data_IF_147816087565
#
_entry.id   IF_147816087565
#
_cell.length_a   1.000
_cell.length_b   1.000
_cell.length_c   1.000
_cell.angle_alpha   90.00
_cell.angle_beta   90.00
_cell.angle_gamma   90.00
#
_symmetry.space_group_name_H-M   'P 1'
#
loop_
_entity.id
_entity.type
_entity.pdbx_description
1 polymer ?
#
# COMPACT_ATOMS: atom_id res chain seq x y z
N UNK A 1 11.58 -10.70 -3.78
CA UNK A 1 11.08 -9.47 -3.73
C UNK A 1 9.86 -10.15 -2.84
N UNK A 2 9.59 -9.83 -1.32
CA UNK A 2 8.98 -10.18 0.07
C UNK A 2 7.57 -9.56 -0.43
N UNK A 3 6.58 -10.40 -0.60
CA UNK A 3 5.69 -10.34 -0.58
C UNK A 3 4.97 -10.55 0.80
N UNK A 4 3.88 -9.95 1.03
CA UNK A 4 3.29 -10.27 2.50
C UNK A 4 1.66 -10.64 2.80
N UNK A 5 1.04 -10.53 1.40
CA UNK A 5 -0.24 -10.75 0.88
C UNK A 5 -0.75 -11.03 0.05
N UNK A 6 -1.25 -12.39 -0.20
CA UNK A 6 -1.68 -12.53 -1.59
C UNK A 6 -3.41 -12.44 -1.63
N UNK A 7 -4.06 -11.90 -2.79
CA UNK A 7 -5.46 -11.79 -2.33
C UNK A 7 -6.03 -12.09 -4.38
N UNK A 8 -7.30 -12.62 -4.05
CA UNK A 8 -8.27 -12.85 -5.05
C UNK A 8 -9.25 -11.44 -5.23
N UNK A 9 -9.66 -11.05 -6.35
CA UNK A 9 -10.48 -10.54 -6.93
C UNK A 9 -11.81 -11.22 -6.24
N UNK A 10 -12.90 -10.03 -5.74
CA UNK A 10 -14.23 -10.63 -6.41
C UNK A 10 -14.30 -11.33 -7.49
N UNK A 11 -15.68 -12.08 -8.21
CA UNK A 11 -15.78 -12.56 -9.25
C UNK A 11 -16.24 -12.51 -10.47
N UNK A 12 -14.97 -11.08 -10.96
CA UNK A 12 -15.32 -10.17 -11.93
C UNK A 12 -14.47 -10.70 -13.07
N UNK A 13 -15.12 -10.67 -14.56
CA UNK A 13 -14.37 -10.37 -15.34
C UNK A 13 -12.84 -9.82 -15.16
N UNK A 14 -12.00 -10.77 -16.10
CA UNK A 14 -10.41 -10.11 -15.82
C UNK A 14 -10.39 -9.03 -16.77
N UNK A 15 -11.38 -8.96 -17.98
CA UNK A 15 -11.38 -7.70 -18.68
C UNK A 15 -11.85 -6.03 -17.87
N UNK A 16 -13.08 -5.95 -17.68
CA UNK A 16 -13.14 -5.67 -16.82
C UNK A 16 -12.39 -5.22 -15.31
N UNK A 17 -12.03 -5.68 -14.71
CA UNK A 17 -10.32 -5.24 -13.76
C UNK A 17 -9.40 -4.70 -14.42
N UNK A 18 -8.69 -5.07 -15.53
CA UNK A 18 -8.11 -4.99 -15.92
C UNK A 18 -8.16 -3.12 -16.74
N UNK A 19 -9.31 -3.08 -17.94
CA UNK A 19 -10.24 -1.70 -17.82
C UNK A 19 -9.75 -0.66 -16.63
N UNK A 20 -10.56 -0.78 -15.69
CA UNK A 20 -10.86 -0.37 -14.56
C UNK A 20 -9.53 0.37 -14.38
N UNK A 21 -8.37 -0.89 -13.59
CA UNK A 21 -7.10 -0.70 -13.22
C UNK A 21 -6.38 0.67 -14.01
N UNK A 22 -6.58 0.00 -15.37
CA UNK A 22 -5.79 1.40 -16.09
C UNK A 22 -6.49 2.49 -16.10
N UNK A 23 -8.11 3.04 -16.48
CA UNK A 23 -8.76 4.04 -16.44
C UNK A 23 -8.58 4.41 -15.20
N UNK A 24 -8.23 4.62 -14.07
CA UNK A 24 -8.18 5.09 -12.20
C UNK A 24 -6.51 4.70 -12.32
N UNK A 25 -5.87 4.66 -12.84
CA UNK A 25 -3.92 4.63 -12.38
C UNK A 25 -3.60 5.80 -13.64
N UNK A 26 -2.97 6.60 -12.77
CA UNK A 26 -1.91 7.33 -13.86
C UNK A 26 -0.94 6.83 -14.31
N UNK A 27 -0.61 6.35 -15.64
CA UNK A 27 0.83 6.02 -16.00
C UNK A 27 2.09 6.62 -15.57
N UNK A 28 2.84 6.03 -15.20
CA UNK A 28 4.54 6.26 -15.08
C UNK A 28 5.80 5.91 -15.46
N UNK A 29 6.68 6.48 -15.28
CA UNK A 29 8.03 5.56 -16.32
C UNK A 29 8.74 5.24 -15.31
N UNK A 30 8.88 6.07 -13.99
CA UNK A 30 9.40 5.71 -12.90
C UNK A 30 9.11 4.49 -11.84
N UNK A 31 10.10 3.93 -11.22
CA UNK A 31 10.11 3.01 -10.04
C UNK A 31 8.72 3.91 -9.41
N UNK A 32 7.95 2.84 -8.59
CA UNK A 32 6.75 3.48 -7.94
C UNK A 32 7.28 3.18 -6.42
N UNK A 33 8.78 2.78 -6.34
CA UNK A 33 9.35 2.68 -4.95
C UNK A 33 9.90 4.29 -4.84
N UNK A 34 10.28 4.96 -5.84
CA UNK A 34 10.88 6.07 -6.10
C UNK A 34 10.13 7.11 -5.87
N UNK A 35 9.17 6.89 -6.43
CA UNK A 35 7.88 8.27 -6.76
C UNK A 35 8.05 8.84 -5.45
N UNK A 36 8.88 9.90 -5.02
CA UNK A 36 7.86 11.02 -4.36
C UNK A 36 7.67 12.11 -4.44
N UNK A 37 7.29 12.23 -6.06
CA UNK A 37 6.59 13.77 -6.28
C UNK A 37 5.17 13.77 -5.57
N UNK A 38 5.47 15.21 -5.49
CA UNK A 38 3.88 15.63 -4.81
C UNK A 38 3.18 16.48 -5.57
N UNK A 39 2.23 15.76 -5.97
CA UNK A 39 1.34 16.36 -7.29
C UNK A 39 0.06 16.92 -6.11
N UNK A 40 0.14 18.17 -5.96
CA UNK A 40 -0.89 19.14 -5.61
C UNK A 40 -2.04 19.54 -6.15
N UNK A 41 -1.84 18.00 -7.49
CA UNK A 41 -3.37 18.74 -8.49
C UNK A 41 -3.89 16.90 -8.72
N UNK A 42 -4.98 17.34 -8.19
CA UNK A 42 -6.00 16.43 -8.09
C UNK A 42 -5.87 15.85 -9.65
N UNK A 43 -5.12 14.89 -9.98
CA UNK A 43 -5.67 14.54 -11.68
C UNK A 43 -6.98 13.72 -11.22
N UNK A 44 -7.82 14.35 -12.40
CA UNK A 44 -9.30 13.84 -12.40
C UNK A 44 -9.47 12.73 -12.56
N UNK A 45 -10.45 11.97 -11.47
CA UNK A 45 -10.73 10.29 -11.51
C UNK A 45 -9.47 9.40 -12.11
N UNK A 46 -8.34 10.36 -11.16
CA UNK A 46 -7.31 9.24 -10.66
C UNK A 46 -7.20 8.94 -9.40
N UNK A 47 -7.14 7.54 -9.33
CA UNK A 47 -6.61 7.68 -7.78
C UNK A 47 -5.19 7.03 -7.09
N UNK A 48 -4.55 6.39 -7.97
CA UNK A 48 -3.07 5.33 -8.41
C UNK A 48 -2.43 5.77 -9.13
N UNK A 49 -0.63 5.67 -8.93
CA UNK A 49 -0.22 5.57 -9.89
C UNK A 49 0.10 4.37 -9.95
N UNK A 50 0.48 4.39 -11.48
CA UNK A 50 0.17 2.89 -12.48
C UNK A 50 1.71 2.66 -12.70
N UNK A 51 2.46 1.47 -12.55
CA UNK A 51 3.86 1.04 -13.44
C UNK A 51 3.44 -0.37 -13.90
N UNK A 52 3.79 -0.13 -15.70
CA UNK A 52 3.32 -1.31 -16.20
C UNK A 52 4.60 -1.85 -17.29
N UNK A 53 4.78 -3.24 -16.87
CA UNK A 53 6.09 -3.92 -17.75
C UNK A 53 5.04 -5.08 -18.62
N UNK A 54 5.98 -5.70 -19.01
CA UNK A 54 5.70 -6.96 -20.23
C UNK A 54 4.85 -7.93 -19.84
N UNK A 55 5.43 -8.67 -18.31
CA UNK A 55 4.06 -8.90 -17.31
C UNK A 55 3.64 -8.63 -16.24
N UNK A 56 3.52 -7.30 -15.86
CA UNK A 56 3.06 -6.73 -14.94
C UNK A 56 2.45 -5.35 -14.54
N UNK A 57 1.62 -5.11 -13.56
CA UNK A 57 0.73 -3.60 -13.70
C UNK A 57 1.09 -4.02 -12.29
N UNK A 58 1.84 -3.04 -11.43
CA UNK A 58 1.90 -2.38 -10.26
C UNK A 58 1.25 -0.84 -10.20
N UNK A 59 0.75 -0.78 -8.97
CA UNK A 59 -0.41 0.27 -8.83
C UNK A 59 -0.10 0.47 -6.99
N UNK A 60 0.26 1.72 -6.71
CA UNK A 60 -0.12 3.01 -5.59
C UNK A 60 -0.98 3.92 -5.50
N UNK A 61 -1.43 4.21 -4.25
CA UNK A 61 -2.43 5.23 -4.38
C UNK A 61 -1.75 6.69 -4.14
N UNK A 62 -2.63 7.23 -5.46
CA UNK A 62 -1.92 9.11 -4.71
C UNK A 62 -2.18 9.66 -3.98
N UNK A 63 -1.09 10.44 -3.43
CA UNK A 63 -1.61 10.83 -1.23
C UNK A 63 -1.77 11.87 -1.55
N UNK A 64 -2.22 13.12 -0.80
CA UNK A 64 -1.80 14.50 0.17
C UNK A 64 -1.03 14.23 0.68
N UNK A 65 -0.62 15.76 0.73
CA UNK A 65 0.29 16.09 1.65
C UNK A 65 0.12 15.46 3.03
N UNK A 66 -1.07 15.25 3.99
CA UNK A 66 -1.52 15.24 4.76
C UNK A 66 -1.80 13.34 5.39
N UNK A 67 -1.43 12.29 3.98
CA UNK A 67 -1.57 11.35 3.81
C UNK A 67 -0.14 10.58 3.68
N UNK A 68 0.72 11.14 3.97
CA UNK A 68 2.16 11.14 3.92
C UNK A 68 2.51 10.23 5.05
N UNK A 69 2.01 10.72 6.73
CA UNK A 69 1.99 9.46 7.20
C UNK A 69 2.27 7.90 7.26
N UNK A 70 1.13 8.21 6.06
CA UNK A 70 0.33 6.44 6.11
C UNK A 70 1.44 5.57 5.42
N UNK A 71 1.87 4.84 6.04
CA UNK A 71 2.72 3.86 4.88
C UNK A 71 2.47 3.16 3.44
N UNK A 72 3.38 3.69 2.70
CA UNK A 72 2.92 3.18 1.34
C UNK A 72 3.13 1.67 1.03
N UNK A 73 1.71 1.64 0.43
CA UNK A 73 1.34 -0.14 0.13
C UNK A 73 1.37 0.02 -1.47
N UNK A 74 2.01 -0.79 -2.14
CA UNK A 74 1.90 -1.15 -3.53
C UNK A 74 1.71 -2.83 -4.05
N UNK A 75 0.15 -2.70 -5.01
CA UNK A 75 -0.10 -3.85 -5.10
C UNK A 75 0.38 -4.40 -6.60
N UNK A 76 0.36 -5.47 -6.71
CA UNK A 76 1.00 -5.98 -7.98
C UNK A 76 -0.03 -7.26 -8.76
N UNK A 77 -0.53 -6.70 -9.86
CA UNK A 77 -0.98 -7.65 -10.66
C UNK A 77 -0.45 -8.26 -11.66
N UNK A 78 -0.83 -9.67 -11.92
CA UNK A 78 0.30 -10.26 -13.15
C UNK A 78 -1.05 -10.09 -14.25
N UNK A 79 -0.54 -9.58 -15.63
CA UNK A 79 -0.96 -9.54 -16.39
C UNK A 79 -1.69 -10.87 -17.25
N UNK A 80 -1.23 -12.11 -16.79
CA UNK A 80 -1.95 -13.09 -17.39
C UNK A 80 -2.96 -13.46 -15.90
N UNK A 81 -3.03 -13.00 -15.38
CA UNK A 81 -4.34 -13.28 -14.15
C UNK A 81 -4.24 -12.07 -13.27
N UNK A 82 -5.49 -11.27 -13.62
CA UNK A 82 -6.07 -10.07 -13.11
C UNK A 82 -6.62 -9.95 -11.91
N UNK A 83 -7.03 -11.15 -11.92
CA UNK A 83 -8.25 -11.95 -10.50
C UNK A 83 -6.80 -12.32 -9.33
N UNK A 84 -5.78 -12.20 -9.54
CA UNK A 84 -4.89 -12.39 -8.07
C UNK A 84 -4.19 -11.07 -8.36
N UNK A 85 -4.07 -10.71 -6.57
CA UNK A 85 -3.27 -9.73 -6.58
C UNK A 85 -1.89 -9.83 -5.55
N UNK A 86 -1.07 -9.27 -5.75
CA UNK A 86 0.31 -9.24 -4.44
C UNK A 86 0.55 -7.84 -3.77
N UNK A 87 0.26 -7.68 -2.66
CA UNK A 87 0.76 -6.62 -1.88
C UNK A 87 2.03 -6.62 -1.11
N UNK A 88 2.36 -5.29 -1.05
CA UNK A 88 4.20 -4.98 -0.50
C UNK A 88 3.60 -3.50 -0.13
N UNK A 89 4.72 -3.84 0.96
CA UNK A 89 5.11 -2.10 0.90
C UNK A 89 6.11 -1.74 0.34
N UNK A 90 6.07 -0.50 -0.15
CA UNK A 90 7.43 -0.12 -0.53
C UNK A 90 8.48 0.01 0.38
N UNK A 91 9.89 0.19 -0.59
CA UNK A 91 11.28 -0.54 -0.05
C UNK A 91 11.40 0.84 1.41
N UNK A 92 10.90 1.95 1.29
CA UNK A 92 11.27 2.91 2.40
C UNK A 92 10.21 2.66 3.94
N UNK A 93 9.16 1.91 3.27
CA UNK A 93 8.26 1.78 4.75
C UNK A 93 8.24 0.26 4.90
N UNK A 94 8.86 -0.63 4.06
CA UNK A 94 9.32 -1.71 4.85
C UNK A 94 11.24 -1.63 5.63
N UNK A 95 11.47 -0.71 5.41
CA UNK A 95 13.35 -0.25 6.06
C UNK A 95 12.67 0.15 7.34
N UNK A 96 11.61 1.15 7.18
CA UNK A 96 10.99 1.50 8.44
C UNK A 96 10.65 0.76 9.21
N UNK A 97 9.25 0.19 9.12
CA UNK A 97 8.83 -1.19 10.04
C UNK A 97 9.60 -2.13 10.27
N UNK A 98 11.06 -2.38 9.53
CA UNK A 98 12.34 -3.52 10.38
C UNK A 98 12.61 -2.79 11.22
N UNK A 99 13.08 -1.47 11.02
CA UNK A 99 13.39 -0.07 12.19
C UNK A 99 12.80 -0.74 12.94
N UNK A 100 11.52 -0.27 13.27
CA UNK A 100 10.55 -0.21 14.45
C UNK A 100 10.35 -1.82 15.04
N UNK A 101 10.59 -2.57 14.47
CA UNK A 101 10.47 -3.98 15.15
C UNK A 101 11.23 -3.94 15.66
N UNK A 102 12.61 -4.22 15.02
CA UNK A 102 13.58 -3.93 15.99
C UNK A 102 13.83 -3.32 16.90
N UNK A 103 13.49 -2.49 17.07
CA UNK A 103 13.46 -1.24 18.22
C UNK A 103 12.73 -1.77 19.13
N UNK A 104 11.62 -2.24 19.04
CA UNK A 104 10.47 -2.83 19.62
C UNK A 104 11.33 -4.40 20.68
N UNK A 105 12.03 -4.99 19.97
CA UNK A 105 12.62 -6.33 20.22
C UNK A 105 13.60 -6.16 20.98
N UNK A 106 14.79 -4.66 20.84
CA UNK A 106 15.64 -4.64 21.80
C UNK A 106 15.40 -3.96 22.78
N UNK A 107 14.18 -3.18 23.06
CA UNK A 107 13.05 -2.65 24.25
C UNK A 107 13.02 -3.54 25.10
N UNK A 108 12.22 -4.89 24.55
CA UNK A 108 11.96 -6.15 25.19
C UNK A 108 13.28 -6.20 26.11
N UNK A 109 14.08 -6.66 25.36
CA UNK A 109 15.15 -7.20 25.79
C UNK A 109 15.76 -6.12 27.01
N UNK A 110 16.00 -5.25 26.94
CA UNK A 110 16.26 -3.95 27.96
C UNK A 110 15.17 -3.84 28.92
N UNK A 111 14.40 -4.22 28.56
CA UNK A 111 12.88 -3.90 29.82
C UNK A 111 13.29 -5.35 30.71
N UNK A 112 14.08 -6.75 30.28
CA UNK A 112 13.67 -7.69 30.88
C UNK A 112 14.96 -7.37 31.92
N UNK A 113 15.89 -6.68 31.11
CA UNK A 113 17.61 -7.24 31.64
C UNK A 113 17.99 -5.98 32.85
N UNK A 114 17.12 -4.57 32.54
CA UNK A 114 16.80 -3.71 33.50
C UNK A 114 16.16 -3.71 34.73
N UNK A 115 15.10 -4.58 34.56
CA UNK A 115 13.97 -4.26 35.26
C UNK A 115 13.22 -3.03 35.26
N UNK A 116 13.52 -2.40 34.67
CA UNK A 116 12.99 -1.35 34.48
C UNK A 116 12.32 -0.12 33.45
N UNK A 117 11.39 -0.22 33.31
CA UNK A 117 10.88 0.45 31.83
C UNK A 117 10.66 1.98 31.77
N UNK A 118 11.92 2.34 30.46
CA UNK A 118 12.31 3.32 30.25
C UNK A 118 11.19 4.12 29.58
N UNK A 119 10.93 5.18 29.70
CA UNK A 119 9.94 6.24 29.24
C UNK A 119 9.75 6.21 28.15
N UNK A 120 10.41 6.51 27.24
CA UNK A 120 11.32 7.04 26.17
C UNK A 120 11.20 5.84 24.70
N UNK A 121 11.29 4.33 25.41
CA UNK A 121 11.20 3.36 25.54
C UNK A 121 9.57 3.08 25.06
N UNK A 122 8.65 3.31 25.94
CA UNK A 122 7.29 3.48 25.51
C UNK A 122 6.90 3.87 24.77
N UNK A 123 7.32 5.64 24.83
CA UNK A 123 6.92 6.09 23.56
C UNK A 123 6.82 5.39 22.23
N UNK A 124 8.09 4.64 21.87
CA UNK A 124 8.47 4.42 21.09
C UNK A 124 7.81 3.29 20.46
N UNK A 125 7.19 2.57 21.88
CA UNK A 125 6.20 1.48 21.48
C UNK A 125 5.25 1.98 21.26
N UNK A 126 4.29 3.13 21.77
CA UNK A 126 3.00 3.57 20.90
C UNK A 126 3.24 3.84 19.46
N UNK A 127 4.42 4.80 19.46
CA UNK A 127 4.69 5.12 18.20
C UNK A 127 4.65 4.30 17.02
N UNK A 128 5.33 2.65 17.28
CA UNK A 128 5.02 1.70 16.49
C UNK A 128 3.71 1.23 16.46
N UNK A 129 3.11 0.89 17.39
CA UNK A 129 1.60 0.29 17.38
C UNK A 129 0.66 1.73 16.46
N UNK A 130 0.85 2.52 16.38
CA UNK A 130 0.09 3.56 15.88
C UNK A 130 0.52 3.44 14.16
N UNK A 131 1.88 3.21 13.99
CA UNK A 131 2.03 3.26 12.51
C UNK A 131 1.80 1.65 11.96
N UNK A 132 1.58 0.50 12.87
CA UNK A 132 0.64 -0.59 12.39
C UNK A 132 -0.62 0.00 12.39
N UNK A 133 -1.72 0.33 13.04
CA UNK A 133 -2.85 0.69 12.89
C UNK A 133 -2.96 1.89 11.39
N UNK A 134 -2.31 2.78 11.11
CA UNK A 134 -1.82 3.39 9.98
C UNK A 134 -1.77 2.44 8.83
N UNK A 135 -0.82 1.30 9.08
CA UNK A 135 -0.97 0.66 7.92
C UNK A 135 -2.09 -0.43 7.67
N UNK A 136 -2.80 -0.72 8.88
CA UNK A 136 -3.96 -1.47 8.17
C UNK A 136 -5.41 -0.49 7.86
N UNK A 137 -5.24 0.35 8.14
CA UNK A 137 -6.19 1.57 7.56
C UNK A 137 -5.75 2.13 6.07
N UNK A 138 -5.01 1.98 5.59
CA UNK A 138 -4.06 2.35 4.05
C UNK A 138 -4.57 1.05 3.50
N UNK A 139 -4.48 -0.06 3.70
CA UNK A 139 -4.85 -1.20 2.81
C UNK A 139 -6.21 -1.78 3.04
N UNK A 140 -7.05 -1.15 3.78
CA UNK A 140 -8.91 -1.06 3.83
C UNK A 140 -9.04 -0.11 3.16
N UNK A 141 -8.70 1.11 2.93
CA UNK A 141 -8.92 2.19 1.64
C UNK A 141 -8.67 1.81 0.52
N UNK A 142 -7.61 1.65 0.53
CA UNK A 142 -6.69 0.59 -1.03
C UNK A 142 -7.81 0.02 -1.69
N UNK A 143 -7.90 -1.40 -0.90
CA UNK A 143 -8.90 -2.04 -1.42
C UNK A 143 -10.39 -1.55 -1.45
N UNK A 144 -10.98 -1.02 -0.72
CA UNK A 144 -12.03 -0.07 -0.53
C UNK A 144 -12.09 0.77 -2.20
N UNK A 145 -11.51 1.32 -2.38
CA UNK A 145 -11.41 2.28 -3.81
C UNK A 145 -11.62 1.35 -4.99
N UNK A 146 -10.85 0.87 -4.95
CA UNK A 146 -10.27 -0.16 -6.39
C UNK A 146 -11.85 -1.27 -6.38
N UNK A 147 -12.27 -1.94 -5.52
CA UNK A 147 -13.60 -2.22 -5.36
C UNK A 147 -14.71 -1.53 -5.86
N UNK A 148 -14.64 -0.19 -4.91
CA UNK A 148 -16.01 0.73 -5.87
C UNK A 148 -15.90 1.29 -7.17
N UNK A 149 -14.37 1.28 -8.07
CA UNK A 149 -14.37 1.75 -8.94
C UNK A 149 -14.78 0.49 -10.14
N UNK A 150 -14.49 -0.79 -9.50
CA UNK A 150 -14.76 -1.91 -10.30
C UNK A 150 -16.39 -1.79 -10.22
N UNK A 151 -17.08 -1.84 -9.61
CA UNK A 151 -18.70 -2.16 -9.22
C UNK A 151 -19.11 -0.72 -10.04
N UNK A 152 -18.31 0.15 -10.42
CA UNK A 152 -19.41 1.61 -10.85
C UNK A 152 -19.05 1.35 -12.08
N UNK A 153 -17.70 0.38 -13.06
CA UNK A 153 -18.15 -0.11 -14.45
C UNK A 153 -18.58 -1.29 -14.70
N UNK A 154 -18.57 -2.06 -14.08
CA UNK A 154 -19.37 -3.36 -14.02
C UNK A 154 -21.19 -2.55 -14.06
N UNK A 155 -21.78 -2.28 -13.22
CA UNK A 155 -23.05 -1.71 -13.02
C UNK A 155 -23.29 -0.64 -14.47
N UNK A 156 -22.13 -0.28 -14.95
CA UNK A 156 -22.60 0.39 -16.78
C UNK A 156 -22.54 -0.25 -17.85
N UNK A 157 -22.08 -1.56 -17.72
CA UNK A 157 -22.11 -2.64 -18.94
C UNK A 157 -23.46 -3.03 -18.67
N UNK A 158 -23.71 -3.26 -17.87
CA UNK A 158 -25.37 -4.15 -17.50
C UNK A 158 -26.26 -2.72 -18.19
#
# INVERSE_FOLDING_TARGET
>A
MIYFITSKMPNYDKSIIEKTIRKISSKKHLSLDVLSKIENTHIENKYFYGLENDTQLKITRIRSYFEKIFPRIIIRFDKKDFNTFYLRFNLLTTFFLLFMIISVIMNIIYSIESKSIDKDLITLTIISFGFVILSVREYKLLIKILIREINMIENRND
#
